data_IF_248571622429
#
_entry.id   IF_248571622429
#
_cell.length_a   1.000
_cell.length_b   1.000
_cell.length_c   1.000
_cell.angle_alpha   90.00
_cell.angle_beta   90.00
_cell.angle_gamma   90.00
#
_symmetry.space_group_name_H-M   'P 1'
#
loop_
_entity.id
_entity.type
_entity.pdbx_description
1 polymer ?
#
# COMPACT_ATOMS: atom_id res chain seq x y z
N UNK A 1 -22.30 0.68 2.56
CA UNK A 1 -21.50 -0.52 1.91
C UNK A 1 -21.49 -0.62 0.33
N UNK A 2 -20.50 -0.96 -0.08
CA UNK A 2 -19.94 -1.19 -1.42
C UNK A 2 -20.01 -2.90 -2.34
N UNK A 3 -20.93 -3.30 -2.57
CA UNK A 3 -21.46 -3.86 -2.84
C UNK A 3 -20.31 -4.43 -4.42
N UNK A 4 -19.99 -5.67 -4.38
CA UNK A 4 -18.84 -6.12 -5.49
C UNK A 4 -19.28 -5.66 -6.72
N UNK A 5 -20.24 -5.34 -7.41
CA UNK A 5 -20.59 -4.74 -8.67
C UNK A 5 -20.66 -3.13 -8.18
N UNK A 6 -20.58 -2.60 -7.39
CA UNK A 6 -20.29 -0.93 -7.66
C UNK A 6 -18.83 -0.95 -7.39
N UNK A 7 -18.22 -2.14 -6.48
CA UNK A 7 -16.71 -2.13 -6.86
C UNK A 7 -16.49 -1.87 -8.22
N UNK A 8 -16.73 -2.10 -9.38
CA UNK A 8 -16.23 -2.75 -10.58
C UNK A 8 -16.82 -1.31 -11.04
N UNK A 9 -17.49 -0.55 -10.73
CA UNK A 9 -17.37 0.94 -11.27
C UNK A 9 -16.60 1.76 -10.85
N UNK A 10 -16.55 1.94 -9.64
CA UNK A 10 -15.54 3.02 -8.78
C UNK A 10 -14.04 2.52 -8.73
N UNK A 11 -13.55 1.76 -9.58
CA UNK A 11 -12.60 1.08 -9.25
C UNK A 11 -11.62 1.34 -10.41
N UNK A 12 -12.40 1.26 -11.81
CA UNK A 12 -12.05 1.90 -12.79
C UNK A 12 -12.12 3.55 -13.01
N UNK A 13 -13.46 3.56 -12.40
CA UNK A 13 -13.58 5.48 -12.19
C UNK A 13 -12.15 6.04 -11.31
N UNK A 14 -11.99 5.55 -10.53
CA UNK A 14 -10.78 6.49 -9.28
C UNK A 14 -9.42 6.01 -10.68
N UNK A 15 -9.58 5.00 -11.14
CA UNK A 15 -8.05 4.58 -12.10
C UNK A 15 -7.96 5.67 -13.22
N UNK A 16 -9.23 6.36 -13.67
CA UNK A 16 -9.42 6.94 -15.27
C UNK A 16 -8.21 7.80 -15.37
N UNK A 17 -7.14 8.22 -14.44
CA UNK A 17 -6.18 9.26 -14.65
C UNK A 17 -4.95 8.27 -15.58
N UNK A 18 -5.23 6.96 -15.65
CA UNK A 18 -4.40 6.01 -16.30
C UNK A 18 -4.89 5.37 -17.60
N UNK A 19 -5.43 6.38 -17.97
CA UNK A 19 -5.72 6.35 -19.35
C UNK A 19 -6.63 5.10 -19.99
N UNK A 20 -7.48 5.02 -21.30
CA UNK A 20 -8.47 4.39 -21.28
C UNK A 20 -7.89 2.28 -21.77
N UNK A 21 -6.81 2.65 -22.26
CA UNK A 21 -5.96 1.18 -22.23
C UNK A 21 -5.70 0.54 -20.66
N UNK A 22 -5.46 1.39 -19.74
CA UNK A 22 -5.67 0.52 -18.12
C UNK A 22 -7.03 0.44 -17.83
N UNK A 23 -7.47 1.22 -17.98
CA UNK A 23 -9.05 1.08 -17.91
C UNK A 23 -9.72 0.05 -18.19
N UNK A 24 -9.32 -0.35 -19.71
CA UNK A 24 -9.91 -1.23 -20.11
C UNK A 24 -9.61 -2.95 -19.47
N UNK A 25 -8.55 -3.31 -19.17
CA UNK A 25 -7.98 -4.35 -18.83
C UNK A 25 -8.15 -4.29 -17.32
N UNK A 26 -8.27 -3.61 -16.58
CA UNK A 26 -8.94 -3.45 -15.19
C UNK A 26 -10.19 -4.09 -14.92
N UNK A 27 -11.07 -3.47 -16.15
CA UNK A 27 -12.56 -4.08 -15.77
C UNK A 27 -12.74 -4.98 -16.46
N UNK A 28 -11.64 -6.08 -17.03
CA UNK A 28 -11.59 -7.36 -17.64
C UNK A 28 -11.66 -8.09 -16.58
N UNK A 29 -10.61 -7.58 -15.94
CA UNK A 29 -9.82 -8.72 -14.47
C UNK A 29 -11.10 -8.23 -13.96
N UNK A 30 -11.86 -7.27 -13.23
CA UNK A 30 -13.13 -7.38 -12.69
C UNK A 30 -14.08 -7.89 -12.89
N UNK A 31 -14.48 -8.62 -14.19
CA UNK A 31 -15.32 -9.41 -14.20
C UNK A 31 -14.99 -10.87 -13.89
N UNK A 32 -15.55 -11.61 -13.10
CA UNK A 32 -15.79 -12.92 -12.72
C UNK A 32 -15.67 -13.72 -13.72
N UNK A 33 -16.59 -13.65 -14.67
CA UNK A 33 -16.29 -14.51 -15.97
C UNK A 33 -14.54 -14.42 -16.67
N UNK A 34 -13.81 -13.36 -16.20
CA UNK A 34 -12.30 -13.77 -17.07
C UNK A 34 -11.80 -14.55 -16.08
N UNK A 35 -12.08 -15.19 -15.47
CA UNK A 35 -11.38 -16.29 -14.30
C UNK A 35 -10.24 -15.21 -13.21
N UNK A 36 -9.58 -13.77 -13.56
CA UNK A 36 -8.90 -12.77 -12.67
C UNK A 36 -9.24 -12.85 -11.50
N UNK A 37 -10.44 -13.54 -10.94
CA UNK A 37 -10.83 -12.82 -9.66
C UNK A 37 -11.87 -13.92 -8.81
N UNK A 38 -11.42 -14.67 -7.77
CA UNK A 38 -12.45 -15.42 -6.93
C UNK A 38 -12.58 -14.66 -5.50
N UNK A 39 -13.75 -14.01 -5.48
CA UNK A 39 -14.39 -12.66 -4.73
C UNK A 39 -14.83 -13.04 -3.13
N UNK A 40 -15.59 -14.11 -3.30
CA UNK A 40 -16.39 -14.45 -2.03
C UNK A 40 -15.81 -15.44 -0.90
N UNK A 41 -16.16 -14.94 0.46
CA UNK A 41 -15.87 -16.36 1.13
C UNK A 41 -16.68 -17.59 1.12
N UNK A 42 -15.65 -18.67 1.31
CA UNK A 42 -16.88 -19.91 1.35
C UNK A 42 -15.67 -20.54 2.50
N UNK A 43 -16.84 -21.59 2.43
CA UNK A 43 -16.02 -22.44 3.77
C UNK A 43 -14.61 -23.19 3.29
N UNK A 44 -13.55 -23.08 4.31
CA UNK A 44 -12.46 -23.54 3.99
C UNK A 44 -11.57 -22.92 3.08
N UNK A 45 -12.04 -21.90 2.54
CA UNK A 45 -11.14 -20.70 1.89
C UNK A 45 -10.19 -20.08 2.94
N UNK A 46 -8.89 -19.68 2.75
CA UNK A 46 -7.79 -18.75 3.45
C UNK A 46 -7.94 -17.77 4.00
N UNK A 47 -8.20 -17.09 4.85
CA UNK A 47 -8.04 -15.89 5.29
C UNK A 47 -7.66 -15.27 4.19
N UNK A 48 -7.98 -13.28 4.63
CA UNK A 48 -7.26 -12.40 3.87
C UNK A 48 -7.52 -12.61 2.68
N UNK A 49 -6.80 -12.07 1.36
CA UNK A 49 -6.55 -11.41 -0.01
C UNK A 49 -5.34 -11.62 -0.54
N UNK A 50 -5.08 -11.87 -2.02
CA UNK A 50 -3.65 -11.93 -2.71
C UNK A 50 -3.73 -11.77 -3.62
N UNK A 51 -2.85 -11.14 -4.72
CA UNK A 51 -2.53 -11.60 -6.15
C UNK A 51 -1.55 -12.51 -6.14
N UNK A 52 -1.51 -13.46 -7.08
CA UNK A 52 -0.62 -14.36 -7.41
C UNK A 52 -0.47 -14.27 -9.13
N UNK A 53 0.51 -14.26 -9.82
CA UNK A 53 0.74 -14.47 -10.73
C UNK A 53 1.66 -15.01 -11.81
N UNK A 54 1.40 -15.84 -13.08
CA UNK A 54 2.36 -16.56 -13.45
C UNK A 54 2.18 -15.81 -15.15
N UNK A 55 3.45 -15.93 -15.73
CA UNK A 55 4.32 -15.59 -17.18
C UNK A 55 3.17 -16.21 -18.05
N UNK A 56 2.44 -15.54 -19.08
CA UNK A 56 1.89 -15.66 -20.35
C UNK A 56 0.58 -15.99 -20.13
N UNK A 57 0.31 -16.50 -18.88
CA UNK A 57 -1.44 -15.64 -18.60
C UNK A 57 -1.59 -14.89 -17.54
N UNK A 58 -3.07 -14.36 -17.07
CA UNK A 58 -3.54 -13.52 -16.79
C UNK A 58 -2.94 -13.58 -15.03
N UNK A 59 -3.20 -12.72 -14.40
CA UNK A 59 -2.95 -12.70 -13.17
C UNK A 59 -4.03 -13.71 -12.24
N UNK A 60 -4.11 -14.11 -10.45
CA UNK A 60 -5.25 -14.47 -10.09
C UNK A 60 -5.00 -13.86 -8.86
N UNK A 61 -6.26 -12.82 -8.59
CA UNK A 61 -6.70 -12.35 -7.42
C UNK A 61 -7.30 -13.33 -6.70
N UNK A 62 -7.06 -13.20 -5.48
CA UNK A 62 -8.34 -14.23 -4.37
C UNK A 62 -8.44 -13.02 -3.08
N UNK A 63 -9.77 -13.05 -3.30
CA UNK A 63 -10.36 -12.11 -2.24
C UNK A 63 -11.14 -12.96 -1.12
N UNK A 64 -11.78 -12.71 0.51
CA UNK A 64 -12.68 -12.59 1.06
C UNK A 64 -13.64 -11.34 1.24
N UNK A 65 -14.16 -11.14 -0.19
CA UNK A 65 -14.63 -9.65 -0.33
C UNK A 65 -16.02 -9.41 0.71
N UNK A 66 -15.94 -8.35 1.63
CA UNK A 66 -17.24 -8.38 2.23
C UNK A 66 -17.46 -6.70 1.69
N UNK A 67 -18.82 -6.42 1.37
CA UNK A 67 -19.65 -5.24 1.13
C UNK A 67 -19.14 -3.98 1.88
N UNK A 68 -18.46 -3.53 2.02
CA UNK A 68 -17.88 -2.49 3.11
C UNK A 68 -16.27 -1.86 2.53
N UNK A 69 -16.42 -0.83 3.06
CA UNK A 69 -14.95 0.01 2.77
C UNK A 69 -13.63 -0.95 2.62
N UNK A 70 -13.44 -1.81 3.36
CA UNK A 70 -12.54 -2.28 3.68
C UNK A 70 -12.32 -3.47 2.61
N UNK A 71 -13.16 -3.99 2.63
CA UNK A 71 -13.46 -5.18 1.39
C UNK A 71 -13.29 -4.24 -0.08
N UNK A 72 -13.65 -2.96 -0.72
CA UNK A 72 -13.55 -2.01 -1.63
C UNK A 72 -12.13 -1.65 -1.81
N UNK A 73 -11.47 -1.54 -0.91
CA UNK A 73 -9.49 -0.81 -0.39
C UNK A 73 -9.15 -2.02 -0.91
N UNK A 74 -9.24 -3.45 -0.27
CA UNK A 74 -8.71 -4.64 -0.28
C UNK A 74 -8.56 -4.66 -2.19
N UNK A 75 -9.96 -4.78 -2.24
CA UNK A 75 -9.90 -4.87 -3.77
C UNK A 75 -9.05 -4.00 -4.58
N UNK A 76 -8.44 -2.92 -4.23
CA UNK A 76 -8.32 -2.19 -5.41
C UNK A 76 -6.49 -2.25 -5.47
N UNK A 77 -6.26 -2.51 -3.96
CA UNK A 77 -4.65 -3.01 -3.13
C UNK A 77 -4.35 -3.94 -4.32
N UNK A 78 -5.04 -5.32 -4.32
CA UNK A 78 -4.85 -6.57 -5.10
C UNK A 78 -4.53 -6.01 -6.31
N UNK A 79 -5.39 -5.43 -7.18
CA UNK A 79 -5.56 -4.93 -8.30
C UNK A 79 -4.50 -4.32 -8.53
N UNK A 80 -3.75 -3.52 -8.11
CA UNK A 80 -2.57 -2.56 -7.69
C UNK A 80 -1.61 -3.97 -8.43
N UNK A 81 -1.47 -4.79 -7.40
CA UNK A 81 0.01 -5.92 -7.94
C UNK A 81 -0.63 -6.90 -8.98
N UNK A 82 -2.28 -6.87 -9.24
CA UNK A 82 -2.74 -7.51 -10.97
C UNK A 82 -2.38 -6.74 -11.91
N UNK A 83 -2.42 -5.74 -12.20
CA UNK A 83 -2.55 -5.31 -13.26
C UNK A 83 -0.57 -4.72 -13.26
N UNK A 84 0.00 -4.40 -11.91
CA UNK A 84 1.55 -4.55 -12.33
C UNK A 84 2.36 -5.95 -13.23
N UNK A 85 1.80 -6.91 -12.46
CA UNK A 85 1.90 -8.20 -13.01
C UNK A 85 1.57 -8.16 -14.38
N UNK A 86 0.45 -8.13 -14.79
CA UNK A 86 -0.25 -8.33 -16.24
C UNK A 86 0.85 -6.86 -17.35
N UNK A 87 0.99 -5.99 -16.49
CA UNK A 87 2.00 -4.69 -17.52
C UNK A 87 3.46 -5.41 -17.60
N UNK A 88 4.07 -6.11 -16.60
CA UNK A 88 5.38 -6.72 -16.68
C UNK A 88 5.27 -7.76 -17.81
N UNK A 89 4.60 -9.03 -16.90
CA UNK A 89 4.78 -9.99 -18.16
C UNK A 89 4.19 -9.62 -19.66
N UNK A 90 3.42 -8.64 -19.55
CA UNK A 90 2.98 -8.28 -21.28
C UNK A 90 4.39 -7.52 -21.96
N UNK A 91 5.10 -6.91 -21.07
CA UNK A 91 5.98 -6.31 -21.98
C UNK A 91 7.55 -6.60 -21.82
N UNK A 92 7.93 -7.92 -20.95
CA UNK A 92 8.74 -8.04 -20.72
C UNK A 92 9.18 -9.68 -21.04
N UNK A 93 10.66 -10.21 -21.35
CA UNK A 93 10.91 -11.43 -21.25
C UNK A 93 10.41 -12.14 -20.39
N UNK A 94 10.16 -13.41 -19.83
CA UNK A 94 10.06 -14.29 -19.02
C UNK A 94 11.22 -13.79 -18.07
N UNK A 95 12.27 -13.76 -18.69
CA UNK A 95 13.43 -13.69 -17.25
C UNK A 95 13.72 -12.23 -16.74
N UNK A 96 12.53 -11.41 -17.13
CA UNK A 96 12.51 -9.79 -16.95
C UNK A 96 11.19 -9.57 -16.32
N UNK A 97 9.96 -10.71 -16.33
CA UNK A 97 8.89 -10.13 -16.27
C UNK A 97 8.39 -10.11 -14.47
N UNK A 98 8.98 -10.49 -13.37
CA UNK A 98 8.85 -10.73 -12.15
C UNK A 98 9.33 -8.94 -11.82
N UNK A 99 8.92 -9.03 -10.39
CA UNK A 99 9.93 -7.55 -10.01
C UNK A 99 9.58 -7.57 -8.94
N UNK A 100 10.79 -7.09 -8.10
CA UNK A 100 10.88 -7.32 -6.44
C UNK A 100 9.65 -6.69 -6.03
N UNK A 101 9.95 -7.38 -4.21
CA UNK A 101 9.05 -6.76 -3.40
C UNK A 101 9.02 -5.15 -2.77
N UNK A 102 10.55 -4.62 -2.89
CA UNK A 102 10.48 -3.13 -2.94
C UNK A 102 9.81 -2.26 -3.60
N UNK A 103 9.58 -2.83 -5.49
CA UNK A 103 8.49 -1.79 -6.12
C UNK A 103 6.98 -2.74 -5.84
N UNK A 104 7.03 -3.55 -5.26
CA UNK A 104 5.48 -4.25 -5.20
C UNK A 104 4.74 -3.80 -4.93
N UNK A 105 4.56 -3.13 -3.77
CA UNK A 105 3.65 -2.38 -2.91
C UNK A 105 3.41 -0.96 -3.26
N UNK A 106 4.28 -0.30 -4.51
CA UNK A 106 4.64 0.95 -5.34
C UNK A 106 2.61 1.30 -5.50
N UNK A 107 2.31 0.19 -6.72
CA UNK A 107 1.09 -0.01 -7.36
C UNK A 107 -0.08 -0.42 -6.70
N UNK A 108 -0.05 -1.31 -5.55
CA UNK A 108 -1.46 -1.43 -4.37
C UNK A 108 -1.69 -0.07 -3.65
N UNK A 109 -0.70 0.65 -3.43
CA UNK A 109 -1.08 1.76 -2.42
C UNK A 109 -1.24 3.09 -3.42
N UNK A 110 -0.72 3.18 -4.19
CA UNK A 110 -0.91 4.23 -5.54
C UNK A 110 -2.31 3.61 -5.62
N UNK A 111 -3.51 2.53 -6.34
CA UNK A 111 -4.45 2.44 -6.28
C UNK A 111 -5.41 3.09 -5.02
N UNK A 112 -5.33 2.41 -3.92
CA UNK A 112 -5.58 3.33 -2.89
C UNK A 112 -5.77 4.34 -2.23
N UNK A 113 -4.82 5.25 -3.07
CA UNK A 113 -4.51 6.46 -2.45
C UNK A 113 -5.90 7.49 -3.30
N UNK A 114 -5.86 6.53 -5.00
CA UNK A 114 -6.66 6.89 -6.11
C UNK A 114 -7.54 6.85 -5.55
N UNK A 115 -8.50 5.47 -5.11
CA UNK A 115 -9.69 5.72 -4.60
C UNK A 115 -10.08 6.47 -3.65
N UNK A 116 -9.27 6.56 -2.13
CA UNK A 116 -9.14 7.21 -1.44
C UNK A 116 -9.88 8.67 -1.87
N UNK A 117 -8.78 9.52 -2.92
CA UNK A 117 -9.28 10.68 -3.76
C UNK A 117 -10.26 10.70 -4.24
N UNK A 118 -10.86 9.71 -4.85
CA UNK A 118 -11.83 9.91 -5.92
C UNK A 118 -13.14 9.74 -4.84
N UNK A 119 -13.50 8.78 -3.58
CA UNK A 119 -14.42 8.85 -2.82
C UNK A 119 -14.66 9.87 -2.20
N UNK A 120 -13.69 10.97 -1.64
CA UNK A 120 -13.68 12.26 -0.82
C UNK A 120 -14.20 12.99 -1.95
N UNK A 121 -13.70 13.17 -3.14
CA UNK A 121 -14.51 14.10 -3.95
C UNK A 121 -16.41 13.83 -4.48
N UNK A 122 -16.20 12.60 -4.18
CA UNK A 122 -18.11 12.46 -4.48
C UNK A 122 -18.81 12.44 -3.19
N UNK A 123 -17.79 12.11 -2.35
CA UNK A 123 -18.65 12.51 -0.59
C UNK A 123 -19.74 13.24 -0.18
N UNK A 124 -20.67 13.12 0.01
CA UNK A 124 -21.97 14.06 0.22
C UNK A 124 -22.11 14.96 1.35
N UNK A 125 -21.61 14.19 2.49
CA UNK A 125 -21.94 14.89 3.96
C UNK A 125 -20.45 15.06 4.38
N UNK A 126 -20.16 15.74 5.24
CA UNK A 126 -18.76 16.03 6.23
C UNK A 126 -18.51 14.66 7.17
N UNK A 127 -19.51 13.74 7.33
CA UNK A 127 -19.06 12.90 8.32
C UNK A 127 -18.12 11.58 7.29
N UNK A 128 -19.24 11.04 6.17
CA UNK A 128 -18.35 10.93 5.09
C UNK A 128 -16.99 10.89 4.61
N UNK A 129 -16.99 12.34 4.92
CA UNK A 129 -15.19 13.02 4.11
C UNK A 129 -14.61 12.90 5.62
N UNK A 130 -15.16 12.77 6.53
CA UNK A 130 -13.88 12.62 7.90
C UNK A 130 -14.07 11.19 7.76
N UNK A 131 -14.92 10.35 7.62
CA UNK A 131 -14.44 8.62 7.81
C UNK A 131 -13.49 8.61 6.65
N UNK A 132 -12.96 8.85 5.39
CA UNK A 132 -12.27 8.85 4.36
C UNK A 132 -10.72 9.55 4.48
N UNK A 133 -10.89 10.76 5.53
CA UNK A 133 -9.93 11.34 6.20
C UNK A 133 -9.17 10.33 7.30
N UNK A 134 -9.94 10.02 7.59
CA UNK A 134 -9.41 9.16 8.67
C UNK A 134 -8.83 7.67 8.33
N UNK A 135 -9.52 7.22 7.41
CA UNK A 135 -8.50 6.31 6.88
C UNK A 135 -7.60 6.68 5.74
N UNK A 136 -7.38 7.60 5.14
CA UNK A 136 -6.25 7.90 4.57
C UNK A 136 -5.07 8.41 6.12
N UNK A 137 -5.34 9.12 6.89
CA UNK A 137 -4.83 9.48 8.46
C UNK A 137 -4.31 7.80 8.66
N UNK A 138 -5.14 6.88 9.06
CA UNK A 138 -4.56 5.58 9.45
C UNK A 138 -3.82 4.35 8.45
N UNK A 139 -3.85 4.79 7.08
CA UNK A 139 -2.80 4.31 5.92
C UNK A 139 -2.01 4.51 5.94
N UNK A 140 -1.45 6.07 6.37
CA UNK A 140 0.07 6.87 6.27
C UNK A 140 0.69 6.25 8.08
N UNK A 141 -0.34 6.42 8.86
CA UNK A 141 0.01 5.95 10.20
C UNK A 141 0.29 4.69 10.33
N UNK A 142 -0.12 3.76 9.97
CA UNK A 142 -0.08 2.14 9.64
C UNK A 142 0.98 1.33 8.48
N UNK A 143 1.19 1.77 7.60
CA UNK A 143 1.91 1.55 6.35
C UNK A 143 3.66 2.69 6.29
N UNK A 144 3.47 3.93 6.94
CA UNK A 144 5.00 4.51 7.09
C UNK A 144 5.57 4.12 8.70
N UNK A 145 5.01 4.70 9.47
CA UNK A 145 5.58 4.99 10.60
C UNK A 145 5.61 3.74 11.52
N UNK A 146 4.42 3.19 11.60
CA UNK A 146 4.43 1.78 12.35
C UNK A 146 5.78 0.59 11.25
N UNK A 147 5.19 1.15 10.16
CA UNK A 147 6.43 -0.08 9.50
C UNK A 147 7.83 0.54 9.67
N UNK A 148 8.46 1.44 9.36
CA UNK A 148 9.90 2.37 9.80
C UNK A 148 10.16 1.77 11.22
N UNK A 149 9.25 1.67 12.40
CA UNK A 149 9.10 1.46 13.53
C UNK A 149 9.21 -0.37 13.72
N UNK A 150 8.68 -1.15 12.78
CA UNK A 150 9.32 -2.31 12.66
C UNK A 150 10.60 -2.19 11.77
N UNK A 151 11.08 -1.81 11.05
CA UNK A 151 12.55 -1.57 10.55
C UNK A 151 13.52 -1.25 11.36
N UNK A 152 12.62 -0.73 12.67
CA UNK A 152 14.16 -0.06 13.69
C UNK A 152 14.47 -1.25 14.68
N UNK A 153 13.05 -1.76 14.83
CA UNK A 153 13.10 -2.94 15.50
C UNK A 153 13.93 -3.66 15.00
N UNK A 154 13.57 -4.33 13.96
CA UNK A 154 14.20 -5.33 13.27
C UNK A 154 16.08 -5.12 13.24
N UNK A 155 16.44 -4.19 12.89
CA UNK A 155 17.42 -3.83 12.86
C UNK A 155 18.09 -3.58 14.33
N UNK A 156 17.65 -3.02 15.28
CA UNK A 156 18.19 -3.52 16.42
C UNK A 156 18.69 -4.82 16.97
N UNK A 157 17.15 -5.29 17.32
CA UNK A 157 17.36 -6.74 16.84
C UNK A 157 18.27 -7.77 16.50
N UNK A 158 18.52 -7.62 14.90
CA UNK A 158 19.97 -8.45 13.84
C UNK A 158 21.10 -7.43 14.29
N UNK A 159 21.40 -6.26 14.65
CA UNK A 159 22.76 -5.27 15.03
C UNK A 159 22.87 -5.91 16.67
N UNK A 160 22.32 -6.28 17.92
CA UNK A 160 22.74 -7.43 18.89
C UNK A 160 22.97 -8.51 18.42
N UNK A 161 22.35 -9.30 17.63
CA UNK A 161 22.55 -10.36 17.64
C UNK A 161 24.09 -10.61 17.24
N UNK A 162 24.28 -9.93 16.09
CA UNK A 162 26.11 -9.64 15.50
C UNK A 162 26.92 -9.32 16.75
N UNK A 163 26.42 -8.51 17.70
CA UNK A 163 27.40 -8.47 18.84
C UNK A 163 27.48 -9.47 20.09
N UNK A 164 26.88 -10.21 19.34
CA UNK A 164 26.81 -11.54 20.32
C UNK A 164 25.96 -11.34 21.81
N UNK A 165 24.85 -10.44 21.64
CA UNK A 165 24.11 -10.21 22.82
C UNK A 165 22.71 -11.22 22.70
N UNK A 166 22.24 -11.80 23.79
CA UNK A 166 21.61 -12.86 23.50
C UNK A 166 20.48 -12.05 23.11
N UNK A 167 18.92 -12.40 22.28
CA UNK A 167 17.93 -12.38 22.59
C UNK A 167 16.72 -12.86 23.44
N UNK A 168 16.86 -12.42 24.59
CA UNK A 168 15.75 -12.58 25.66
C UNK A 168 14.33 -11.98 25.24
N UNK A 169 13.37 -12.85 25.83
CA UNK A 169 12.39 -11.88 26.02
C UNK A 169 12.21 -10.59 26.28
N UNK A 170 12.61 -10.66 27.57
CA UNK A 170 12.68 -9.22 27.97
C UNK A 170 14.03 -8.45 26.96
N UNK A 171 14.58 -8.80 26.69
CA UNK A 171 15.27 -7.43 25.76
C UNK A 171 14.64 -7.47 24.50
N UNK A 172 13.56 -8.26 23.92
CA UNK A 172 12.59 -7.74 22.53
C UNK A 172 11.68 -7.20 23.45
N UNK A 173 10.98 -7.25 24.24
CA UNK A 173 9.91 -6.61 24.82
C UNK A 173 10.44 -5.20 25.34
N UNK A 174 11.54 -4.65 26.14
CA UNK A 174 12.18 -3.35 26.44
C UNK A 174 12.47 -2.62 24.80
N UNK A 175 13.54 -3.51 23.96
CA UNK A 175 13.31 -2.74 22.78
C UNK A 175 12.13 -1.88 21.91
N UNK A 176 11.33 -2.76 21.27
CA UNK A 176 9.87 -2.75 21.50
C UNK A 176 9.64 -1.15 22.40
N UNK A 177 9.11 -2.08 23.34
CA UNK A 177 8.36 -0.54 24.35
C UNK A 177 9.34 0.52 23.86
N UNK A 178 10.39 0.93 23.95
CA UNK A 178 10.72 1.93 23.71
C UNK A 178 10.94 2.51 22.15
N UNK A 179 10.93 1.60 21.42
CA UNK A 179 10.58 2.01 20.12
C UNK A 179 9.46 2.98 19.88
N UNK A 180 8.16 2.10 20.68
CA UNK A 180 6.79 2.64 20.66
C UNK A 180 6.58 4.31 21.23
N UNK A 181 7.46 4.06 22.52
CA UNK A 181 7.51 5.52 23.11
C UNK A 181 8.00 6.40 22.35
N UNK A 182 9.23 5.86 21.81
CA UNK A 182 9.70 7.65 20.40
C UNK A 182 8.94 7.31 19.05
N UNK A 183 8.42 6.27 19.02
CA UNK A 183 7.18 7.00 17.90
C UNK A 183 6.11 7.49 18.01
N UNK A 184 4.89 7.50 19.04
CA UNK A 184 3.66 7.39 19.47
C UNK A 184 3.83 8.94 20.42
N UNK A 185 5.31 8.91 21.04
CA UNK A 185 5.70 9.93 21.91
C UNK A 185 5.00 10.35 22.92
N UNK A 186 5.16 11.32 24.39
CA UNK A 186 5.19 11.42 25.35
C UNK A 186 3.44 11.13 26.20
N UNK A 187 2.39 11.55 25.16
CA UNK A 187 1.34 11.58 25.28
C UNK A 187 0.46 10.02 25.43
N UNK A 188 1.23 9.46 24.69
CA UNK A 188 1.19 7.90 24.19
C UNK A 188 0.89 7.00 25.73
N UNK A 189 0.02 6.25 26.35
CA UNK A 189 -0.02 5.57 27.21
C UNK A 189 0.34 3.99 26.72
N UNK A 190 1.76 3.61 26.76
CA UNK A 190 1.89 2.09 26.23
C UNK A 190 1.44 0.76 27.63
N UNK A 191 0.26 0.41 27.16
CA UNK A 191 -0.68 -0.76 28.18
C UNK A 191 0.70 -2.04 27.70
N UNK A 192 0.40 -2.82 29.30
CA UNK A 192 0.67 -4.01 29.40
C UNK A 192 1.12 -5.03 28.33
N UNK A 193 0.58 -5.23 27.33
CA UNK A 193 0.23 -5.81 26.39
C UNK A 193 1.28 -5.20 24.60
N UNK A 194 1.47 -3.88 24.82
CA UNK A 194 2.05 -3.31 23.87
C UNK A 194 3.50 -4.05 23.37
N UNK A 195 4.18 -3.46 24.46
CA UNK A 195 5.31 -4.45 24.45
C UNK A 195 6.00 -5.73 23.57
N UNK A 196 4.39 -6.63 23.50
CA UNK A 196 4.04 -7.82 23.03
C UNK A 196 4.06 -8.11 21.77
N UNK A 197 3.81 -6.86 21.31
CA UNK A 197 3.02 -7.09 19.63
C UNK A 197 4.16 -7.66 18.76
N UNK A 198 5.52 -7.56 19.24
CA UNK A 198 6.69 -8.30 18.10
C UNK A 198 6.38 -9.54 17.93
N UNK A 199 6.29 -10.10 19.00
CA UNK A 199 6.07 -11.72 18.91
C UNK A 199 4.77 -12.54 17.89
N UNK A 200 3.99 -11.54 17.45
CA UNK A 200 2.78 -12.11 16.77
C UNK A 200 2.83 -11.44 15.08
N UNK A 201 3.66 -10.65 14.86
CA UNK A 201 4.12 -10.04 13.47
C UNK A 201 5.16 -10.91 13.04
N UNK A 202 4.59 -11.64 11.76
CA UNK A 202 4.95 -12.57 10.58
C UNK A 202 5.88 -11.69 9.93
N UNK A 203 5.78 -10.63 9.57
CA UNK A 203 6.75 -10.28 8.79
C UNK A 203 7.82 -10.14 9.54
N UNK A 204 8.03 -10.06 10.91
CA UNK A 204 9.69 -10.13 11.32
C UNK A 204 10.44 -11.62 11.10
N UNK A 205 9.82 -12.49 10.59
CA UNK A 205 10.37 -13.66 9.86
C UNK A 205 10.45 -13.95 8.25
N UNK A 206 9.89 -12.84 7.36
CA UNK A 206 10.72 -12.45 6.12
C UNK A 206 12.12 -11.75 5.86
N UNK A 207 12.92 -11.52 6.73
CA UNK A 207 14.66 -11.28 6.71
C UNK A 207 14.15 -9.77 6.05
N UNK A 208 13.56 -8.78 7.03
CA UNK A 208 13.81 -7.40 7.01
C UNK A 208 13.42 -6.75 5.40
N UNK A 209 12.25 -7.00 5.41
CA UNK A 209 11.18 -6.79 4.42
C UNK A 209 10.47 -5.69 4.60
N UNK A 210 9.65 -5.24 5.70
CA UNK A 210 8.97 -4.09 6.19
C UNK A 210 9.05 -3.35 5.94
N UNK A 211 10.49 -2.43 5.83
CA UNK A 211 11.17 -1.17 5.43
C UNK A 211 10.16 -0.56 3.99
N UNK A 212 9.83 -1.79 3.20
CA UNK A 212 9.74 -1.63 2.11
C UNK A 212 7.85 -1.34 1.49
N UNK A 213 6.98 -1.48 2.59
CA UNK A 213 6.16 -0.84 2.93
C UNK A 213 6.09 1.18 3.20
N UNK A 214 6.80 1.28 3.78
CA UNK A 214 7.00 2.75 4.63
C UNK A 214 7.25 3.19 2.84
N UNK A 215 8.47 3.07 2.14
CA UNK A 215 8.85 3.45 0.93
C UNK A 215 8.27 2.94 0.21
N UNK A 216 7.32 1.82 -0.22
CA UNK A 216 6.42 1.86 -0.63
C UNK A 216 5.26 3.19 -0.82
N UNK A 217 4.98 3.27 0.44
CA UNK A 217 3.41 4.04 -0.18
C UNK A 217 3.63 5.42 0.03
N UNK A 218 5.37 5.91 0.60
CA UNK A 218 5.60 7.33 0.16
C UNK A 218 5.87 7.58 -1.33
N UNK A 219 6.41 6.05 -1.90
CA UNK A 219 6.43 6.54 -3.36
C UNK A 219 5.04 6.14 -4.38
N UNK A 220 4.15 5.73 -4.12
CA UNK A 220 2.91 5.51 -4.16
C UNK A 220 1.83 6.86 -4.24
N UNK A 221 2.24 7.23 -3.02
CA UNK A 221 1.06 8.51 -2.60
C UNK A 221 1.69 9.99 -4.25
N UNK A 222 3.19 9.76 -3.50
CA UNK A 222 3.94 10.68 -4.54
C UNK A 222 3.53 10.72 -6.28
N UNK A 223 3.75 8.94 -6.66
CA UNK A 223 3.43 9.26 -7.96
C UNK A 223 1.82 9.49 -8.02
N UNK A 224 0.81 8.92 -7.22
CA UNK A 224 -0.82 9.04 -7.69
C UNK A 224 -0.70 11.01 -7.01
N UNK A 225 -0.22 11.35 -6.47
CA UNK A 225 -0.37 12.94 -6.42
C UNK A 225 -0.31 13.44 -7.64
N UNK A 226 0.66 13.43 -7.87
CA UNK A 226 1.37 13.46 -9.51
C UNK A 226 0.24 13.23 -10.50
N UNK A 227 0.14 11.76 -11.28
CA UNK A 227 -0.84 11.56 -12.25
C UNK A 227 -2.00 11.56 -11.72
N UNK A 228 -2.56 11.66 -10.39
CA UNK A 228 -4.18 12.57 -10.22
C UNK A 228 -4.20 14.13 -10.53
N UNK A 229 -2.95 14.61 -11.19
CA UNK A 229 -3.34 16.18 -11.67
C UNK A 229 -3.59 16.12 -13.21
N UNK A 230 -3.47 14.83 -13.81
CA UNK A 230 -3.55 14.61 -15.21
C UNK A 230 -2.27 14.90 -15.92
N UNK A 231 -1.24 14.88 -15.23
CA UNK A 231 0.22 14.91 -15.82
C UNK A 231 0.69 13.59 -17.01
N UNK A 232 0.12 13.73 -17.93
CA UNK A 232 0.48 12.12 -18.94
C UNK A 232 2.27 12.35 -18.87
N UNK A 233 2.89 13.04 -18.69
CA UNK A 233 4.35 12.77 -18.36
C UNK A 233 4.52 11.50 -17.09
N UNK A 234 3.92 12.51 -16.05
CA UNK A 234 3.77 11.32 -14.71
C UNK A 234 3.04 10.17 -14.80
N UNK A 235 1.63 10.16 -15.44
CA UNK A 235 1.41 8.85 -15.85
C UNK A 235 2.07 7.78 -17.17
N UNK A 236 2.87 8.56 -18.03
CA UNK A 236 3.62 7.36 -18.92
C UNK A 236 4.78 6.92 -18.45
N UNK A 237 5.50 7.99 -17.09
CA UNK A 237 6.41 7.72 -16.00
C UNK A 237 5.92 6.46 -15.79
N UNK A 238 4.83 6.23 -14.64
CA UNK A 238 4.50 5.35 -13.84
C UNK A 238 4.13 3.90 -14.58
N UNK A 239 3.46 4.21 -15.46
CA UNK A 239 3.47 2.98 -16.33
C UNK A 239 4.52 2.24 -17.29
N UNK A 240 5.01 3.53 -17.06
CA UNK A 240 6.93 2.91 -17.72
C UNK A 240 7.64 1.84 -16.22
N UNK A 241 7.08 2.25 -15.15
CA UNK A 241 7.62 1.48 -14.20
C UNK A 241 7.19 0.14 -13.98
N UNK A 242 5.31 0.36 -14.17
CA UNK A 242 4.82 -1.06 -13.82
C UNK A 242 5.22 -1.82 -15.00
N UNK A 243 5.65 -1.46 -16.57
CA UNK A 243 5.86 -2.56 -17.58
C UNK A 243 7.55 -3.43 -17.47
N UNK A 244 8.16 -2.54 -16.41
CA UNK A 244 9.45 -2.45 -16.11
C UNK A 244 10.03 -3.84 -15.78
N UNK A 245 9.07 -4.77 -14.78
CA UNK A 245 9.13 -5.90 -13.90
C UNK A 245 10.79 -5.67 -13.46
N UNK A 246 12.01 -6.75 -13.77
CA UNK A 246 13.12 -6.31 -12.94
C UNK A 246 14.20 -6.22 -14.31
N UNK A 247 13.88 -5.48 -15.57
CA UNK A 247 14.68 -4.95 -16.78
C UNK A 247 16.09 -3.91 -15.78
N UNK A 248 15.42 -3.30 -14.67
CA UNK A 248 16.38 -2.37 -14.37
C UNK A 248 16.45 -2.63 -13.04
N UNK A 249 17.60 -2.23 -12.01
CA UNK A 249 17.35 -2.19 -10.82
C UNK A 249 16.15 -0.95 -10.00
N UNK A 250 15.89 -1.81 -8.62
CA UNK A 250 13.96 -1.17 -8.62
C UNK A 250 14.08 0.21 -8.71
N UNK A 251 15.51 0.81 -7.58
CA UNK A 251 15.33 2.53 -7.80
C UNK A 251 15.84 3.05 -8.82
N UNK A 252 16.53 2.43 -9.69
CA UNK A 252 16.24 2.73 -10.96
C UNK A 252 14.78 3.10 -12.02
N UNK A 253 14.25 2.10 -11.84
CA UNK A 253 12.94 2.32 -12.38
C UNK A 253 12.34 3.45 -11.53
N UNK A 254 12.01 3.31 -9.98
CA UNK A 254 11.48 4.08 -9.43
C UNK A 254 11.97 5.54 -9.77
N UNK A 255 13.18 5.70 -9.88
CA UNK A 255 13.32 7.24 -10.38
C UNK A 255 12.97 7.56 -11.50
N UNK A 256 13.18 6.42 -12.86
CA UNK A 256 12.76 6.68 -13.83
C UNK A 256 11.04 7.26 -13.84
N UNK A 257 10.61 6.87 -12.84
CA UNK A 257 9.03 7.21 -12.70
C UNK A 257 8.75 8.49 -11.79
N UNK A 258 9.62 8.89 -11.49
CA UNK A 258 9.77 10.70 -11.13
C UNK A 258 9.93 10.24 -9.60
N UNK A 259 10.52 9.38 -8.40
CA UNK A 259 10.90 8.85 -7.52
C UNK A 259 11.99 8.61 -7.06
N UNK A 260 12.58 9.40 -6.24
CA UNK A 260 14.52 9.05 -6.07
C UNK A 260 14.52 8.92 -4.42
N UNK A 261 14.44 7.75 -4.16
CA UNK A 261 14.38 7.11 -2.85
C UNK A 261 15.73 7.67 -2.23
N UNK A 262 16.67 7.59 -2.96
CA UNK A 262 18.05 8.49 -1.93
C UNK A 262 17.92 9.93 -1.50
N UNK A 263 16.70 10.36 -1.90
CA UNK A 263 16.47 11.65 -1.01
C UNK A 263 15.20 11.89 -0.40
N UNK A 264 14.80 12.43 0.10
CA UNK A 264 13.79 12.88 1.53
C UNK A 264 11.86 12.82 0.95
N UNK A 265 12.78 13.33 -0.49
CA UNK A 265 11.26 14.20 -1.09
C UNK A 265 10.10 13.33 -1.05
N UNK A 266 10.11 11.90 -1.34
CA UNK A 266 8.73 10.82 -0.75
C UNK A 266 8.12 10.32 0.35
N UNK A 267 8.95 10.85 1.15
CA UNK A 267 8.74 10.68 2.73
C UNK A 267 8.04 11.86 2.99
N UNK A 268 8.60 12.72 2.32
CA UNK A 268 8.32 14.56 2.73
C UNK A 268 6.60 14.70 2.43
N UNK A 269 7.00 14.28 0.82
CA UNK A 269 5.37 14.04 0.77
C UNK A 269 4.30 14.03 1.34
N UNK A 270 4.47 12.24 1.95
CA UNK A 270 3.63 11.79 2.63
C UNK A 270 3.56 11.90 3.70
N UNK A 271 4.48 13.42 4.33
CA UNK A 271 4.25 13.65 5.57
C UNK A 271 3.01 15.10 6.06
N UNK A 272 3.67 15.83 4.72
CA UNK A 272 2.90 16.72 4.53
C UNK A 272 1.62 16.47 3.91
N UNK A 273 1.00 15.43 3.29
CA UNK A 273 -0.36 15.00 3.19
C UNK A 273 -0.86 14.48 4.25
N UNK A 274 -0.28 13.82 5.42
CA UNK A 274 -0.65 13.58 6.76
C UNK A 274 -1.26 14.93 7.27
N UNK A 275 -0.65 15.63 7.69
CA UNK A 275 -0.62 17.39 7.48
C UNK A 275 -1.97 18.34 7.35
N UNK A 276 -1.72 18.45 5.77
CA UNK A 276 -3.01 18.59 5.38
C UNK A 276 -4.02 17.41 5.54
N UNK A 277 -4.00 16.08 5.46
CA UNK A 277 -5.53 15.62 5.83
C UNK A 277 -5.65 15.70 7.47
N UNK A 278 -5.01 15.35 8.24
CA UNK A 278 -5.45 16.04 9.68
C UNK A 278 -6.18 17.32 9.76
N UNK A 279 -5.31 18.60 9.84
CA UNK A 279 -6.09 20.31 9.23
C UNK A 279 -7.19 20.08 8.49
N UNK A 280 -7.53 19.36 7.46
CA UNK A 280 -9.10 19.09 6.90
C UNK A 280 -9.87 18.78 8.04
N UNK A 281 -9.49 17.32 8.78
CA UNK A 281 -10.31 16.89 10.13
C UNK A 281 -11.03 17.70 10.70
N UNK A 282 -9.98 18.39 11.70
CA UNK A 282 -9.66 19.83 12.14
C UNK A 282 -10.81 20.68 11.58
N UNK A 283 -11.14 21.21 10.23
CA UNK A 283 -12.12 21.80 10.02
C UNK A 283 -13.41 21.70 9.99
N UNK A 284 -13.74 20.12 9.96
CA UNK A 284 -14.69 19.31 9.42
C UNK A 284 -15.59 19.27 10.86
N UNK A 285 -14.64 18.95 12.16
CA UNK A 285 -14.75 18.81 13.39
C UNK A 285 -15.53 19.82 13.99
N UNK A 286 -16.33 19.58 14.93
CA UNK A 286 -17.08 20.56 15.42
C UNK A 286 -16.52 21.40 16.62
N UNK A 287 -16.20 22.77 16.29
CA UNK A 287 -15.41 23.12 17.49
C UNK A 287 -15.68 23.03 19.22
N UNK A 288 -14.73 22.65 19.74
CA UNK A 288 -14.76 22.43 21.33
C UNK A 288 -14.70 24.19 21.62
#
# INVERSE_FOLDING_TARGET
KFPFEKAREIIPAALAPLGPEYGKVIKEGLDPASGWIDVYPNKDKESGAFCSSVFGVHPFVKMNYMDDMDGLSTLAHEYGHALHSHLACSSQPYVNSSYTMFVAEIASTFNEKMLNDHLLKVAKSNEEKLYLLNKRVESIRTTIYRQALFAEFELAVHSAAEKGVPLTAGFLDKTYADLIRSYYGPDFSVGQNDELEWAYIPHFYYKYYVYSYATGLSSGLALAEKVGTGDAKARDAYLGMLKGGSSKPPLELLKGAGVDLTRPEAVEAAARLLDRTVTEMEKLLPKK
#
